data_IF_285781402998
#
_entry.id   IF_285781402998
#
_cell.length_a   1.000
_cell.length_b   1.000
_cell.length_c   1.000
_cell.angle_alpha   90.00
_cell.angle_beta   90.00
_cell.angle_gamma   90.00
#
_symmetry.space_group_name_H-M   'P 1'
#
loop_
_entity.id
_entity.type
_entity.pdbx_description
1 polymer ?
#
# COMPACT_ATOMS: atom_id res chain seq x y z
N UNK A 1 11.23 43.65 29.08
CA UNK A 1 11.46 42.74 29.56
C UNK A 1 10.30 41.31 30.05
N UNK A 2 8.96 42.16 30.65
CA UNK A 2 7.93 41.42 31.05
C UNK A 2 7.50 40.34 29.88
N UNK A 3 6.97 41.05 28.69
CA UNK A 3 6.73 40.01 27.31
C UNK A 3 7.86 39.01 26.67
N UNK A 4 9.39 39.04 27.05
CA UNK A 4 10.25 38.24 26.87
C UNK A 4 10.06 36.84 27.43
N UNK A 5 9.62 37.31 29.34
CA UNK A 5 9.47 35.73 30.13
C UNK A 5 7.85 34.95 29.65
N UNK A 6 6.98 36.11 29.40
CA UNK A 6 5.70 35.14 28.89
C UNK A 6 5.74 34.65 27.91
N UNK A 7 6.92 34.81 26.74
CA UNK A 7 7.18 34.12 25.75
C UNK A 7 7.55 32.81 25.90
N UNK A 8 8.91 32.94 26.78
CA UNK A 8 9.69 31.84 27.36
C UNK A 8 8.88 30.91 28.04
N UNK A 9 8.36 31.28 29.15
CA UNK A 9 7.54 30.46 30.04
C UNK A 9 6.27 29.50 28.86
N UNK A 10 5.72 30.48 28.10
CA UNK A 10 4.49 29.70 27.18
C UNK A 10 5.54 28.86 26.57
N UNK A 11 6.49 28.72 25.50
CA UNK A 11 7.08 27.78 24.95
C UNK A 11 7.28 26.66 26.02
N UNK A 12 8.16 27.01 27.18
CA UNK A 12 8.77 25.69 27.94
C UNK A 12 7.52 25.20 28.15
N UNK A 13 6.00 25.93 28.54
CA UNK A 13 4.89 24.87 28.82
C UNK A 13 4.71 24.01 27.75
N UNK A 14 4.61 24.61 26.25
CA UNK A 14 4.23 23.77 25.11
C UNK A 14 5.38 22.51 24.96
N UNK A 15 6.36 23.17 25.66
CA UNK A 15 7.25 21.72 25.15
C UNK A 15 6.84 20.57 26.24
N UNK A 16 6.67 21.27 27.73
CA UNK A 16 5.84 20.02 28.85
C UNK A 16 5.02 19.35 28.41
N UNK A 17 3.58 20.17 27.70
CA UNK A 17 2.75 19.28 27.04
C UNK A 17 2.58 18.42 26.13
N UNK A 18 4.04 19.08 25.18
CA UNK A 18 4.74 17.96 24.04
C UNK A 18 5.07 16.54 24.62
N UNK A 19 5.68 16.78 25.44
CA UNK A 19 6.58 15.57 26.32
C UNK A 19 5.31 14.76 26.92
N UNK A 20 4.80 15.02 27.57
CA UNK A 20 3.28 14.89 28.22
C UNK A 20 2.47 13.86 27.04
N UNK A 21 2.17 14.71 25.87
CA UNK A 21 1.70 13.91 24.81
C UNK A 21 2.04 12.75 24.16
N UNK A 22 3.51 13.24 24.16
CA UNK A 22 4.37 11.98 23.43
C UNK A 22 4.36 10.88 23.75
N UNK A 23 4.39 10.82 25.64
CA UNK A 23 4.46 9.46 26.20
C UNK A 23 3.38 9.71 26.78
N UNK A 24 1.99 9.42 26.05
CA UNK A 24 0.96 9.11 26.47
C UNK A 24 0.64 7.58 25.75
N UNK A 25 0.48 6.35 26.38
CA UNK A 25 0.44 5.22 25.62
C UNK A 25 -0.92 4.57 24.54
N UNK A 26 -0.54 4.20 23.50
CA UNK A 26 -1.23 4.31 22.32
C UNK A 26 -0.82 2.52 22.53
N UNK A 27 -1.96 2.23 21.14
CA UNK A 27 -2.01 0.76 20.89
C UNK A 27 -1.27 0.35 19.15
N UNK A 28 -1.05 -0.79 19.13
CA UNK A 28 -0.61 -1.29 17.78
C UNK A 28 -0.77 -2.80 17.79
N UNK A 29 -1.21 -3.24 16.44
CA UNK A 29 -2.10 -4.27 16.47
C UNK A 29 -0.34 -5.05 15.39
N UNK A 30 -0.34 -6.44 16.16
CA UNK A 30 0.31 -7.19 14.75
C UNK A 30 -0.07 -8.45 14.80
N UNK A 31 -0.26 -9.06 13.81
CA UNK A 31 -0.99 -10.58 13.58
C UNK A 31 0.28 -11.91 13.48
N UNK A 32 -0.16 -12.93 14.07
CA UNK A 32 0.64 -14.19 14.06
C UNK A 32 -0.66 -15.49 13.28
N UNK A 33 0.00 -16.03 12.14
CA UNK A 33 -0.92 -17.10 11.65
C UNK A 33 -2.39 -16.32 11.86
N UNK A 34 -2.40 -15.11 11.09
CA UNK A 34 -4.42 -14.95 11.35
C UNK A 34 -4.76 -14.51 12.84
N UNK A 35 -3.99 -14.66 13.59
CA UNK A 35 -4.33 -14.22 15.20
C UNK A 35 -3.92 -12.65 15.75
N UNK A 36 -4.46 -11.47 15.43
CA UNK A 36 -4.11 -10.08 15.66
C UNK A 36 -3.80 -10.33 17.37
N UNK A 37 -2.67 -9.88 17.91
CA UNK A 37 -2.35 -9.34 19.42
C UNK A 37 -2.44 -7.74 19.06
N UNK A 38 -2.49 -7.42 20.16
CA UNK A 38 -2.55 -5.91 21.03
C UNK A 38 -1.06 -5.26 21.28
N UNK A 39 -0.02 -4.94 20.81
CA UNK A 39 0.77 -4.27 22.41
C UNK A 39 0.67 -2.50 22.53
N UNK A 40 0.93 -2.16 23.54
CA UNK A 40 1.34 -0.61 24.38
C UNK A 40 2.36 -0.36 23.82
N UNK A 41 2.85 0.98 23.22
CA UNK A 41 3.60 1.79 23.21
C UNK A 41 3.72 3.34 23.34
N UNK A 42 4.37 3.88 23.89
CA UNK A 42 4.37 5.36 23.84
C UNK A 42 4.25 6.16 22.56
N UNK A 43 3.00 7.41 22.34
CA UNK A 43 3.22 8.24 21.03
C UNK A 43 4.02 8.07 19.90
N UNK A 44 5.43 8.45 20.75
CA UNK A 44 6.55 8.73 19.97
C UNK A 44 7.35 7.70 19.39
N UNK A 45 7.24 6.89 20.10
CA UNK A 45 8.00 5.64 19.46
C UNK A 45 6.82 5.13 18.08
N UNK A 46 5.57 4.98 18.50
CA UNK A 46 4.40 5.02 17.10
C UNK A 46 4.61 6.47 16.02
N UNK A 47 4.72 7.45 16.23
CA UNK A 47 5.62 8.56 15.73
C UNK A 47 6.89 8.15 14.96
N UNK A 48 7.73 7.68 15.84
CA UNK A 48 8.84 7.59 15.15
C UNK A 48 8.73 6.58 14.26
N UNK A 49 8.43 5.32 14.43
CA UNK A 49 8.50 3.74 13.61
C UNK A 49 7.76 4.32 12.44
N UNK A 50 6.38 5.02 12.53
CA UNK A 50 6.05 5.78 11.19
C UNK A 50 6.89 6.76 10.47
N UNK A 51 7.75 7.41 11.16
CA UNK A 51 8.55 8.64 9.92
C UNK A 51 9.60 7.53 9.23
N UNK A 52 10.45 6.66 10.26
CA UNK A 52 11.25 5.60 10.00
C UNK A 52 11.16 5.19 8.54
N UNK A 53 9.84 4.46 8.56
CA UNK A 53 9.53 3.54 7.10
C UNK A 53 9.32 4.99 6.32
N UNK A 54 8.59 5.86 6.70
CA UNK A 54 8.31 7.22 5.18
C UNK A 54 10.02 7.26 4.80
N UNK A 55 10.84 7.56 5.32
CA UNK A 55 11.92 7.84 4.69
C UNK A 55 12.65 6.73 4.04
N UNK A 56 12.56 5.49 4.63
CA UNK A 56 12.75 4.38 4.16
C UNK A 56 11.95 3.87 2.49
N UNK A 57 10.85 4.36 2.86
CA UNK A 57 10.34 4.24 0.97
C UNK A 57 10.97 4.95 0.17
N UNK A 58 10.87 6.33 1.03
CA UNK A 58 11.05 7.63 0.09
C UNK A 58 12.11 6.92 -0.91
N UNK A 59 13.97 6.63 0.27
CA UNK A 59 14.60 6.09 -0.07
C UNK A 59 15.07 4.92 -1.40
N UNK A 60 13.73 3.59 -1.06
CA UNK A 60 14.16 2.66 -1.47
C UNK A 60 13.36 2.67 -3.41
N UNK A 61 12.00 3.50 -3.27
CA UNK A 61 11.56 4.34 -4.48
C UNK A 61 12.70 4.73 -5.18
N UNK A 62 13.75 5.99 -4.85
CA UNK A 62 14.54 6.34 -5.31
C UNK A 62 15.41 5.83 -6.09
N UNK A 63 16.39 4.31 -5.19
CA UNK A 63 17.38 3.63 -5.38
C UNK A 63 16.54 2.28 -6.77
N UNK A 64 15.51 2.51 -6.44
CA UNK A 64 14.56 1.25 -7.54
C UNK A 64 14.42 2.29 -9.07
N UNK A 65 13.84 3.28 -9.38
CA UNK A 65 13.18 4.04 -10.21
C UNK A 65 14.04 5.45 -10.18
N UNK A 66 14.85 5.77 -9.78
CA UNK A 66 15.66 7.37 -10.21
C UNK A 66 16.10 7.27 -11.19
N UNK A 67 16.59 6.23 -11.94
CA UNK A 67 17.21 6.68 -13.49
C UNK A 67 16.35 6.41 -14.33
N UNK A 68 15.17 6.28 -14.16
CA UNK A 68 13.83 6.01 -15.31
C UNK A 68 13.19 7.33 -15.52
N UNK A 69 12.99 7.77 -16.45
CA UNK A 69 12.00 9.32 -16.39
C UNK A 69 10.51 8.86 -17.14
N UNK A 70 10.34 7.70 -17.63
CA UNK A 70 8.39 7.87 -17.23
C UNK A 70 8.09 7.19 -16.28
N UNK A 71 6.24 7.36 -15.94
CA UNK A 71 5.71 6.90 -14.68
C UNK A 71 5.67 5.82 -14.53
N UNK A 72 5.28 5.18 -15.83
CA UNK A 72 4.81 3.61 -17.13
C UNK A 72 6.02 2.53 -16.33
N UNK A 73 7.45 3.09 -17.10
CA UNK A 73 8.52 2.75 -16.47
C UNK A 73 8.86 2.72 -15.14
N UNK A 74 8.64 3.26 -14.19
CA UNK A 74 8.83 3.34 -12.71
C UNK A 74 7.68 2.24 -12.41
N UNK A 75 6.37 1.92 -12.53
CA UNK A 75 5.74 1.34 -12.64
C UNK A 75 5.92 0.00 -12.56
N UNK A 76 6.39 -0.43 -13.71
CA UNK A 76 6.73 -1.48 -14.13
C UNK A 76 8.07 -1.92 -13.63
N UNK A 77 9.08 -1.25 -13.00
CA UNK A 77 10.15 -1.19 -12.48
C UNK A 77 10.04 -1.62 -11.36
N UNK A 78 9.08 -1.28 -10.61
CA UNK A 78 8.56 -1.76 -9.07
C UNK A 78 7.57 -2.59 -9.22
N UNK A 79 6.84 -3.13 -10.13
CA UNK A 79 6.38 -4.52 -10.34
C UNK A 79 7.58 -5.81 -10.49
N UNK A 80 8.33 -5.48 -11.33
CA UNK A 80 9.26 -6.33 -11.65
C UNK A 80 9.87 -6.81 -10.15
N UNK A 81 10.71 -5.72 -9.83
CA UNK A 81 11.36 -5.51 -8.37
C UNK A 81 10.19 -5.92 -7.49
N UNK A 82 9.24 -6.70 -6.93
CA UNK A 82 8.52 -6.66 -6.01
C UNK A 82 8.14 -8.03 -6.20
N UNK A 83 7.90 -8.78 -7.21
CA UNK A 83 7.89 -10.07 -8.26
C UNK A 83 9.37 -11.11 -7.73
N UNK A 84 10.42 -10.65 -8.33
CA UNK A 84 11.95 -11.03 -8.09
C UNK A 84 12.62 -10.59 -6.56
N UNK A 85 12.09 -9.69 -5.97
CA UNK A 85 12.78 -9.87 -4.64
C UNK A 85 11.92 -10.62 -3.46
N UNK A 86 10.38 -10.49 -3.32
CA UNK A 86 9.47 -11.08 -2.35
C UNK A 86 9.52 -12.38 -2.58
N UNK A 87 9.88 -13.33 -2.46
CA UNK A 87 9.19 -14.91 -2.46
C UNK A 87 8.15 -14.99 -1.37
N UNK A 88 7.19 -16.44 -2.22
CA UNK A 88 6.34 -16.77 -1.39
C UNK A 88 6.57 -17.04 0.21
N UNK A 89 5.71 -17.41 0.78
CA UNK A 89 5.55 -16.99 2.31
C UNK A 89 6.62 -18.90 2.22
N UNK A 90 7.66 -19.44 2.96
CA UNK A 90 7.78 -20.95 3.35
C UNK A 90 6.69 -21.40 4.27
N UNK A 91 6.32 -22.60 3.99
CA UNK A 91 5.69 -23.17 4.75
C UNK A 91 5.92 -23.41 6.53
N UNK A 92 7.42 -23.75 6.77
CA UNK A 92 7.75 -23.69 8.02
C UNK A 92 7.77 -22.81 9.09
N UNK A 93 7.10 -21.47 7.97
CA UNK A 93 7.54 -20.06 8.87
C UNK A 93 6.25 -19.61 9.44
N UNK A 94 6.02 -18.80 9.95
CA UNK A 94 4.13 -18.12 10.52
C UNK A 94 4.22 -17.35 9.36
N UNK A 95 2.94 -17.23 9.16
CA UNK A 95 2.12 -16.16 8.47
C UNK A 95 2.15 -14.88 9.89
N UNK A 96 2.77 -13.72 8.83
CA UNK A 96 2.61 -12.26 9.97
C UNK A 96 2.59 -11.41 8.55
N UNK A 97 1.23 -10.43 9.76
CA UNK A 97 0.46 -9.91 9.59
C UNK A 97 1.07 -9.03 10.22
N UNK A 98 2.11 -8.03 9.85
CA UNK A 98 2.84 -6.45 9.72
C UNK A 98 3.02 -5.72 9.10
N UNK A 99 3.66 -4.64 9.66
CA UNK A 99 3.15 -3.26 8.77
C UNK A 99 4.41 -3.99 6.81
N UNK A 100 3.63 -3.41 5.93
CA UNK A 100 4.31 -3.49 4.92
C UNK A 100 5.39 -3.05 4.63
N UNK A 101 6.02 -2.68 5.60
CA UNK A 101 8.22 -2.52 5.53
C UNK A 101 8.73 -4.04 5.94
N UNK A 102 7.80 -4.43 6.67
CA UNK A 102 8.26 -5.70 7.28
C UNK A 102 8.46 -6.97 6.41
N UNK A 103 7.33 -6.38 5.42
CA UNK A 103 7.41 -7.72 4.49
C UNK A 103 8.88 -7.58 3.68
N UNK A 104 9.00 -6.23 3.09
CA UNK A 104 10.55 -5.71 2.40
C UNK A 104 11.82 -6.04 3.12
N UNK A 105 11.77 -6.20 4.67
CA UNK A 105 12.78 -6.29 5.25
C UNK A 105 12.84 -8.05 5.22
N UNK A 106 12.10 -8.87 5.85
CA UNK A 106 11.44 -9.63 5.65
C UNK A 106 12.09 -10.94 3.93
N UNK A 107 11.64 -10.21 2.90
CA UNK A 107 11.65 -10.64 1.77
C UNK A 107 10.80 -11.85 1.27
N UNK A 108 10.00 -12.49 2.84
CA UNK A 108 8.67 -13.11 1.93
C UNK A 108 7.27 -12.89 2.23
N UNK A 109 6.12 -13.35 1.97
CA UNK A 109 5.11 -13.36 2.25
C UNK A 109 3.89 -13.89 1.71
N UNK A 110 2.40 -13.77 2.20
CA UNK A 110 1.50 -14.28 1.26
C UNK A 110 1.07 -13.13 0.36
N UNK A 111 0.10 -13.58 -0.60
CA UNK A 111 -0.42 -12.85 -2.01
C UNK A 111 -0.60 -11.08 -1.44
N UNK A 112 -1.38 -11.06 -0.45
CA UNK A 112 -1.88 -9.40 0.35
C UNK A 112 -0.30 -8.99 0.73
N UNK A 113 0.55 -9.74 1.22
CA UNK A 113 1.76 -8.54 1.17
C UNK A 113 2.52 -8.58 -0.05
N UNK A 114 2.49 -9.08 -1.01
CA UNK A 114 2.79 -8.60 -2.61
C UNK A 114 2.15 -7.45 -2.87
N UNK A 115 0.52 -7.39 -2.71
CA UNK A 115 0.17 -6.36 -3.34
C UNK A 115 0.31 -5.29 -2.65
N UNK A 116 0.28 -5.07 -1.25
CA UNK A 116 0.35 -4.11 -0.37
C UNK A 116 1.67 -3.53 -0.47
N UNK A 117 3.07 -4.06 -0.51
CA UNK A 117 4.18 -3.66 -1.15
C UNK A 117 3.98 -2.72 -2.09
N UNK A 118 3.15 -3.54 -3.47
CA UNK A 118 3.66 -2.92 -4.69
C UNK A 118 2.66 -1.45 -4.81
N UNK A 119 1.63 -1.85 -4.24
CA UNK A 119 0.38 -0.50 -4.49
C UNK A 119 1.47 0.63 -3.38
N UNK A 120 1.68 0.20 -2.19
CA UNK A 120 2.49 1.00 -1.45
C UNK A 120 3.71 1.47 -2.20
N UNK A 121 4.51 0.83 -2.78
CA UNK A 121 5.69 1.95 -3.43
C UNK A 121 4.84 2.51 -4.51
N UNK A 122 4.34 2.13 -5.27
CA UNK A 122 3.80 2.85 -6.73
C UNK A 122 3.03 4.42 -5.67
N UNK A 123 2.32 4.53 -5.03
CA UNK A 123 1.79 5.59 -4.24
C UNK A 123 3.13 6.51 -3.72
N UNK A 124 4.40 5.68 -3.58
CA UNK A 124 5.75 6.72 -3.21
C UNK A 124 6.29 6.86 -4.43
N UNK A 125 5.86 6.85 -5.43
CA UNK A 125 6.47 7.30 -6.90
C UNK A 125 5.67 8.50 -7.04
N UNK A 126 4.29 8.50 -6.46
CA UNK A 126 3.24 9.50 -6.80
C UNK A 126 2.56 8.86 -7.65
N UNK A 127 1.77 7.70 -7.56
CA UNK A 127 0.68 7.80 -8.33
C UNK A 127 -0.13 6.82 -7.61
N UNK A 128 -1.35 6.85 -7.78
CA UNK A 128 -2.48 6.49 -7.15
C UNK A 128 -2.47 5.08 -7.73
N UNK A 129 -2.48 4.00 -6.69
CA UNK A 129 -2.68 2.60 -6.31
C UNK A 129 -3.50 2.20 -5.34
N UNK A 130 -3.98 0.90 -4.99
CA UNK A 130 -4.42 0.42 -4.24
C UNK A 130 -4.33 -1.30 -4.60
N UNK A 131 -4.88 -2.48 -3.54
CA UNK A 131 -5.18 -3.49 -3.68
C UNK A 131 -6.59 -4.05 -3.71
N UNK A 132 -7.49 -4.90 -4.17
CA UNK A 132 -8.71 -5.25 -3.42
C UNK A 132 -8.90 -6.22 -4.53
N UNK A 133 -9.74 -7.32 -3.57
CA UNK A 133 -10.12 -9.27 -4.10
C UNK A 133 -11.22 -8.77 -5.55
N UNK A 134 -10.99 -9.31 -5.77
CA UNK A 134 -12.07 -9.97 -7.38
C UNK A 134 -12.81 -10.91 -7.17
N UNK A 135 -14.34 -11.26 -7.04
CA UNK A 135 -15.36 -12.00 -7.06
C UNK A 135 -15.24 -12.73 -8.23
N UNK A 136 -15.43 -13.58 -8.72
CA UNK A 136 -15.39 -14.37 -9.79
C UNK A 136 -16.91 -14.60 -9.90
N UNK A 137 -17.32 -14.21 -11.31
CA UNK A 137 -19.14 -14.53 -11.43
C UNK A 137 -19.87 -15.42 -11.23
N UNK A 138 -19.26 -16.62 -11.97
CA UNK A 138 -19.82 -18.02 -11.53
C UNK A 138 -19.12 -18.92 -10.47
N UNK A 139 -18.38 -18.47 -9.85
CA UNK A 139 -17.92 -19.70 -8.05
C UNK A 139 -17.44 -18.74 -7.20
N UNK A 140 -17.45 -19.50 -6.20
CA UNK A 140 -16.85 -18.60 -4.64
C UNK A 140 -15.66 -18.64 -4.81
N UNK A 141 -14.64 -17.80 -6.12
CA UNK A 141 -13.55 -18.44 -6.49
C UNK A 141 -13.00 -16.84 -6.22
N UNK A 142 -12.09 -16.26 -5.66
CA UNK A 142 -11.48 -15.11 -5.76
C UNK A 142 -10.10 -14.64 -5.96
N UNK A 143 -9.72 -13.70 -6.08
CA UNK A 143 -7.96 -13.08 -6.66
C UNK A 143 -8.23 -11.76 -5.90
N UNK A 144 -7.08 -11.38 -5.78
CA UNK A 144 -6.79 -10.23 -5.13
C UNK A 144 -5.51 -9.66 -6.42
N UNK A 145 -6.03 -8.61 -6.95
CA UNK A 145 -5.51 -7.33 -7.44
C UNK A 145 -5.18 -6.14 -7.48
N UNK A 146 -3.87 -5.54 -7.60
CA UNK A 146 -3.53 -3.92 -7.60
C UNK A 146 -3.97 -3.35 -8.86
N UNK A 147 -4.02 -2.31 -8.75
CA UNK A 147 -5.01 -1.08 -9.65
C UNK A 147 -4.00 0.00 -9.00
N UNK A 148 -3.51 0.57 -10.47
CA UNK A 148 -2.16 1.65 -10.35
C UNK A 148 -3.30 2.92 -11.57
N UNK A 149 -2.76 3.66 -11.29
CA UNK A 149 -3.78 4.65 -12.14
C UNK A 149 -2.49 5.28 -12.96
N UNK A 150 -2.55 5.06 -14.69
CA UNK A 150 -1.76 5.51 -15.34
C UNK A 150 -2.58 7.07 -15.87
N UNK A 151 -1.35 7.17 -16.76
CA UNK A 151 -2.27 8.75 -17.98
C UNK A 151 -3.98 8.11 -18.59
N UNK A 152 -4.13 6.74 -19.42
CA UNK A 152 -4.83 6.38 -19.83
C UNK A 152 -6.20 5.68 -18.80
N UNK A 153 -5.86 5.32 -18.22
CA UNK A 153 -7.29 4.62 -17.10
C UNK A 153 -5.95 4.24 -15.94
N UNK A 154 -7.16 3.12 -15.51
CA UNK A 154 -6.36 2.23 -14.30
C UNK A 154 -6.09 1.04 -14.96
N UNK A 155 -4.97 0.60 -14.63
CA UNK A 155 -4.45 -0.68 -15.06
C UNK A 155 -3.97 -1.91 -14.00
N UNK A 156 -4.20 -3.15 -14.24
CA UNK A 156 -4.06 -3.89 -13.69
C UNK A 156 -2.98 -5.15 -12.91
N UNK A 157 -2.79 -5.69 -11.99
CA UNK A 157 -1.67 -6.55 -11.76
C UNK A 157 -1.35 -7.37 -10.67
N UNK A 158 -0.59 -8.72 -10.95
CA UNK A 158 -0.59 -9.56 -10.09
C UNK A 158 0.51 -9.33 -9.68
N UNK A 159 1.05 -8.82 -8.25
CA UNK A 159 2.64 -8.77 -8.16
C UNK A 159 2.72 -10.19 -7.30
N UNK A 160 2.42 -10.85 -6.95
CA UNK A 160 2.61 -12.49 -6.22
C UNK A 160 2.63 -13.25 -7.37
N UNK A 161 1.77 -13.56 -8.94
CA UNK A 161 2.16 -14.19 -9.64
C UNK A 161 2.94 -13.79 -10.88
N UNK A 162 3.57 -13.12 -10.64
CA UNK A 162 4.14 -12.02 -11.67
C UNK A 162 3.70 -11.80 -12.93
N UNK A 163 2.33 -11.18 -12.68
CA UNK A 163 1.51 -10.93 -14.27
C UNK A 163 1.14 -9.63 -14.06
N UNK A 164 1.18 -9.21 -15.30
CA UNK A 164 0.44 -7.94 -15.99
C UNK A 164 -0.26 -7.65 -16.70
N UNK A 165 -0.90 -6.79 -17.69
CA UNK A 165 -1.60 -7.11 -18.61
C UNK A 165 -1.35 -5.75 -19.65
N UNK A 166 -0.90 -6.29 -21.21
CA UNK A 166 -0.95 -4.82 -22.34
C UNK A 166 -1.63 -5.19 -23.22
N UNK A 167 -2.26 -4.31 -23.54
CA UNK A 167 -2.93 -4.12 -24.84
C UNK A 167 -2.54 -4.02 -26.08
N UNK A 168 -3.08 -4.78 -27.27
CA UNK A 168 -2.57 -4.47 -28.19
C UNK A 168 -1.77 -3.79 -29.25
N UNK A 169 -1.69 -2.52 -28.47
CA UNK A 169 -0.70 -1.50 -28.93
C UNK A 169 0.84 -1.68 -28.25
N UNK A 170 1.02 -2.65 -26.94
CA UNK A 170 1.33 -2.86 -26.18
C UNK A 170 2.30 -2.27 -25.21
N UNK A 171 1.15 -1.13 -24.83
CA UNK A 171 1.10 -0.05 -23.80
C UNK A 171 0.49 -1.35 -22.74
N UNK A 172 0.40 -0.75 -21.38
CA UNK A 172 -0.96 -0.74 -19.95
C UNK A 172 -2.11 -1.42 -20.11
N UNK A 173 -2.70 -2.17 -20.20
CA UNK A 173 -3.81 -2.39 -20.68
C UNK A 173 -5.16 -1.90 -19.65
N UNK A 174 -5.58 -0.96 -19.93
CA UNK A 174 -7.09 -0.14 -18.92
C UNK A 174 -7.75 -1.20 -18.88
N UNK A 175 -8.23 -0.80 -17.25
CA UNK A 175 -10.01 -1.42 -17.45
C UNK A 175 -10.84 -1.38 -18.62
N UNK A 176 -11.14 -0.69 -19.16
CA UNK A 176 -11.79 0.28 -20.31
C UNK A 176 -11.40 -1.36 -21.73
N UNK A 177 -10.10 -1.39 -22.01
CA UNK A 177 -9.82 -2.22 -22.49
C UNK A 177 -9.78 -3.59 -22.29
N UNK A 178 -9.69 -3.62 -20.90
CA UNK A 178 -9.95 -5.03 -20.70
C UNK A 178 -11.49 -5.50 -20.72
N UNK A 179 -12.20 -4.55 -20.06
CA UNK A 179 -13.87 -4.70 -20.48
C UNK A 179 -14.05 -5.12 -22.27
N UNK A 180 -13.38 -4.31 -22.96
CA UNK A 180 -13.05 -4.34 -24.55
C UNK A 180 -12.47 -5.80 -25.24
N UNK A 181 -11.93 -6.49 -24.40
CA UNK A 181 -11.25 -7.66 -24.69
C UNK A 181 -9.75 -7.47 -25.15
N UNK A 182 -9.30 -6.14 -25.10
CA UNK A 182 -8.42 -5.53 -25.58
C UNK A 182 -6.91 -5.76 -24.86
N UNK A 183 -6.79 -6.76 -24.52
CA UNK A 183 -5.82 -7.63 -23.37
C UNK A 183 -4.73 -8.68 -24.19
N UNK A 184 -3.56 -8.55 -23.27
CA UNK A 184 -2.88 -10.41 -23.16
C UNK A 184 -2.46 -9.99 -22.03
N UNK A 185 -1.71 -11.46 -21.48
CA UNK A 185 -0.81 -11.68 -20.36
C UNK A 185 0.51 -11.58 -20.58
N UNK A 186 1.40 -10.80 -19.77
CA UNK A 186 2.55 -11.20 -19.68
C UNK A 186 3.02 -11.27 -18.45
N UNK A 187 3.97 -11.95 -18.15
CA UNK A 187 4.13 -13.57 -17.17
C UNK A 187 6.27 -13.06 -16.95
N UNK A 188 6.34 -12.75 -15.65
CA UNK A 188 8.06 -12.83 -15.47
C UNK A 188 8.43 -13.82 -14.77
N UNK A 189 7.36 -14.82 -14.93
CA UNK A 189 7.73 -16.41 -14.40
C UNK A 189 6.99 -17.76 -14.87
N UNK A 190 7.59 -18.60 -14.95
CA UNK A 190 7.33 -19.66 -15.58
C UNK A 190 5.33 -20.41 -14.96
N UNK A 191 4.59 -19.39 -14.07
CA UNK A 191 3.39 -19.79 -13.98
C UNK A 191 2.69 -20.12 -14.68
N UNK A 192 1.90 -21.28 -14.75
CA UNK A 192 0.95 -21.73 -16.09
C UNK A 192 -0.54 -20.88 -15.66
N UNK A 193 -0.78 -19.78 -15.94
CA UNK A 193 -2.20 -19.17 -15.96
C UNK A 193 -2.20 -18.69 -17.07
N UNK A 194 -4.00 -19.59 -17.40
CA UNK A 194 -4.08 -18.85 -18.49
C UNK A 194 -4.93 -17.75 -18.56
N UNK A 195 -5.75 -17.22 -20.03
CA UNK A 195 -6.29 -15.82 -20.08
C UNK A 195 -7.70 -16.15 -19.62
N UNK A 196 -7.88 -17.81 -19.41
CA UNK A 196 -9.67 -17.39 -19.16
C UNK A 196 -8.92 -17.77 -17.69
N UNK A 197 -8.43 -18.05 -16.93
CA UNK A 197 -7.93 -17.85 -15.42
C UNK A 197 -8.52 -16.84 -15.01
N UNK A 198 -8.41 -15.31 -15.49
CA UNK A 198 -8.52 -14.31 -15.13
C UNK A 198 -9.84 -13.41 -16.11
N UNK A 199 -10.30 -14.13 -16.81
CA UNK A 199 -11.32 -13.15 -17.55
C UNK A 199 -12.98 -13.67 -16.92
N UNK A 200 -13.31 -15.09 -16.24
CA UNK A 200 -14.00 -14.79 -14.87
C UNK A 200 -14.02 -13.75 -14.15
N UNK A 201 -13.12 -13.54 -13.55
CA UNK A 201 -13.01 -12.43 -12.29
C UNK A 201 -13.16 -10.90 -12.84
N UNK A 202 -13.19 -10.67 -14.54
CA UNK A 202 -13.42 -9.04 -14.96
C UNK A 202 -14.48 -9.21 -15.67
N UNK A 203 -15.35 -10.25 -15.96
CA UNK A 203 -16.47 -9.85 -15.89
C UNK A 203 -17.72 -9.05 -14.88
N UNK A 204 -16.66 -9.45 -13.80
CA UNK A 204 -17.72 -8.58 -12.59
C UNK A 204 -16.67 -7.64 -11.84
N UNK A 205 -16.02 -6.49 -12.71
CA UNK A 205 -15.15 -5.38 -12.31
C UNK A 205 -15.82 -4.78 -11.70
N UNK A 206 -15.84 -4.61 -10.23
CA UNK A 206 -16.37 -3.04 -9.63
C UNK A 206 -16.37 -1.60 -10.05
N UNK A 207 -17.06 -0.61 -9.85
CA UNK A 207 -16.44 0.40 -10.28
C UNK A 207 -15.03 0.86 -8.86
N UNK A 208 -14.21 0.98 -10.30
CA UNK A 208 -12.72 1.08 -9.94
C UNK A 208 -12.43 2.59 -9.25
N UNK A 209 -12.97 3.27 -9.78
CA UNK A 209 -12.88 4.92 -9.73
C UNK A 209 -13.65 5.10 -7.75
N UNK A 210 -14.76 4.66 -7.81
CA UNK A 210 -15.32 4.64 -6.69
C UNK A 210 -14.48 3.79 -5.35
N UNK A 211 -14.25 2.97 -5.87
CA UNK A 211 -13.67 1.98 -5.01
C UNK A 211 -11.79 2.74 -4.56
N UNK A 212 -11.28 3.53 -5.36
CA UNK A 212 -10.14 4.09 -5.86
C UNK A 212 -10.08 5.24 -4.33
N UNK A 213 -11.34 5.92 -4.40
CA UNK A 213 -12.09 7.36 -3.29
C UNK A 213 -12.03 6.65 -1.95
N UNK A 214 -12.52 4.49 -1.41
CA UNK A 214 -12.63 4.50 -0.71
C UNK A 214 -11.15 4.11 -0.24
N UNK A 215 -11.41 4.42 1.53
CA UNK A 215 -9.97 3.85 2.19
C UNK A 215 -9.15 3.12 1.69
N UNK A 216 -8.14 3.44 1.01
CA UNK A 216 -6.43 2.08 0.35
C UNK A 216 -5.97 2.47 1.72
N UNK A 217 -5.52 1.12 2.18
CA UNK A 217 -4.21 1.24 3.45
C UNK A 217 -2.91 1.73 2.71
N UNK A 218 -2.42 0.76 1.53
CA UNK A 218 -1.45 2.01 0.85
C UNK A 218 -1.25 3.32 0.27
N UNK A 219 -2.45 4.22 0.96
CA UNK A 219 -2.23 5.59 0.63
C UNK A 219 -2.24 5.87 1.77
N UNK A 220 -2.14 5.75 2.86
CA UNK A 220 -2.25 6.48 4.23
C UNK A 220 -0.68 5.58 4.77
N UNK A 221 0.08 4.87 3.94
CA UNK A 221 1.83 4.95 4.50
C UNK A 221 2.16 6.51 4.25
N UNK A 222 1.61 7.25 3.67
CA UNK A 222 2.90 8.63 3.73
C UNK A 222 1.77 9.77 5.25
N UNK A 223 2.88 10.13 5.84
CA UNK A 223 2.79 11.28 7.04
C UNK A 223 1.24 12.06 6.45
N UNK A 224 1.41 12.51 5.55
CA UNK A 224 0.09 13.76 4.96
C UNK A 224 -1.13 12.88 5.09
N UNK A 225 -1.07 11.89 4.39
CA UNK A 225 -2.76 11.25 4.02
C UNK A 225 -3.19 10.77 5.53
N UNK A 226 -2.33 9.99 6.29
CA UNK A 226 -2.82 9.20 7.16
C UNK A 226 -3.37 10.60 8.44
N UNK A 227 -2.39 11.75 8.24
CA UNK A 227 -2.82 12.91 8.56
C UNK A 227 -4.18 13.22 8.96
N UNK A 228 -4.57 13.76 7.48
CA UNK A 228 -5.52 13.98 6.67
C UNK A 228 -6.40 12.89 7.50
N UNK A 229 -6.38 11.63 6.99
CA UNK A 229 -7.69 10.79 7.67
C UNK A 229 -7.72 10.81 8.51
N UNK A 230 -7.07 10.60 9.74
CA UNK A 230 -7.30 10.91 11.41
C UNK A 230 -8.23 12.58 12.01
N UNK A 231 -7.81 13.44 10.88
CA UNK A 231 -8.65 14.64 11.39
C UNK A 231 -9.53 14.47 10.56
N UNK A 232 -10.10 13.94 9.53
CA UNK A 232 -11.17 13.73 8.74
C UNK A 232 -11.95 13.08 9.81
N UNK A 233 -11.62 11.96 9.89
CA UNK A 233 -12.00 10.78 11.07
C UNK A 233 -12.44 11.08 12.59
N UNK A 234 -11.75 12.34 12.78
CA UNK A 234 -11.88 12.78 14.04
C UNK A 234 -13.12 14.06 14.17
N UNK A 235 -13.09 14.99 13.40
CA UNK A 235 -14.01 15.67 12.90
C UNK A 235 -15.45 15.14 12.55
N UNK A 236 -15.74 14.11 12.04
CA UNK A 236 -16.78 13.11 11.57
C UNK A 236 -17.41 12.46 13.08
N UNK A 237 -16.17 12.27 13.55
CA UNK A 237 -17.10 11.71 15.21
C UNK A 237 -16.42 10.36 15.33
N UNK A 238 -16.47 9.70 13.64
CA UNK A 238 -16.03 8.28 13.61
C UNK A 238 -15.20 7.41 14.76
N UNK A 239 -14.31 8.34 15.02
CA UNK A 239 -13.13 7.63 15.80
C UNK A 239 -12.47 8.91 16.93
N UNK A 240 -11.61 8.76 17.82
CA UNK A 240 -10.81 9.63 18.67
C UNK A 240 -9.78 10.09 18.20
N UNK A 241 -9.01 11.18 18.39
CA UNK A 241 -7.87 11.41 18.03
C UNK A 241 -6.82 10.38 19.06
N UNK A 242 -5.86 10.07 17.83
CA UNK A 242 -5.11 8.91 18.20
C UNK A 242 -5.18 7.47 18.51
N UNK A 243 -6.52 6.67 18.07
CA UNK A 243 -6.58 5.60 17.84
C UNK A 243 -6.67 5.31 15.97
#
# INVERSE_FOLDING_TARGET
>A
MKKKYLVLTFIFLLLLCSIALLNKKVTTGYGVDYKVSRMNLPLYLKVLNFYDRHFNYKWLVKQITGHLDTREDKILRLFHWTYETIKPQPESLPVMDSHVWDVYVRRYGVSDNFHDLFSTLCNYIGTDAFFTMLYSKDTDGRITLSFVKTKRGWAMFDPFNGIYFRNDTGGLATIEEINEQDWHIVKLGQTDISKANYKRYFENLPNIEEISLSYSRAKYQSPINRLKLQLYSWFSGEKPLLE
#
